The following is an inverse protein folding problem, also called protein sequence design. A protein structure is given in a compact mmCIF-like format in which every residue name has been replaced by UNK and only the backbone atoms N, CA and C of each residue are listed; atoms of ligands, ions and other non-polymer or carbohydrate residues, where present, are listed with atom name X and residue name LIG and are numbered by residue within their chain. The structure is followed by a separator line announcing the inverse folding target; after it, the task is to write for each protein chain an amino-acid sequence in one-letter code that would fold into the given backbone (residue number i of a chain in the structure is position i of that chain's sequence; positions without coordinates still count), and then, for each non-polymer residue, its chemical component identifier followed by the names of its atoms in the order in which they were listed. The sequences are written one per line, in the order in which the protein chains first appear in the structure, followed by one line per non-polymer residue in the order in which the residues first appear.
data_IF_003456161886
#
_entry.id   IF_003456161886
#
_cell.length_a   1.000
_cell.length_b   1.000
_cell.length_c   1.000
_cell.angle_alpha   90.00
_cell.angle_beta   90.00
_cell.angle_gamma   90.00
#
_symmetry.space_group_name_H-M   'P 1'
#
loop_
_entity.id
_entity.type
_entity.pdbx_description
1 polymer ?
#
# COMPACT_ATOMS: atom_id res chain seq x y z
N UNK A 1 6.41 9.27 -13.56
CA UNK A 1 5.64 9.08 -13.57
C UNK A 1 4.97 9.29 -11.66
N UNK A 2 4.14 9.44 -11.56
CA UNK A 2 3.92 9.85 -9.81
C UNK A 2 4.53 8.53 -9.21
N UNK A 3 5.41 8.71 -8.36
CA UNK A 3 5.33 8.13 -7.04
C UNK A 3 4.65 7.93 -6.36
N UNK A 4 4.55 6.24 -5.83
CA UNK A 4 5.30 5.33 -6.08
C UNK A 4 4.93 4.49 -6.81
N UNK A 5 5.94 3.49 -7.40
CA UNK A 5 5.44 2.14 -8.40
C UNK A 5 6.41 1.12 -7.95
N UNK A 6 6.09 -0.14 -8.68
CA UNK A 6 7.00 -1.19 -8.33
C UNK A 6 7.12 -2.05 -9.48
N UNK A 7 8.00 -3.20 -9.76
CA UNK A 7 7.98 -4.49 -11.29
C UNK A 7 8.49 -5.34 -10.16
N UNK A 8 7.60 -6.41 -10.18
CA UNK A 8 7.72 -7.79 -10.06
C UNK A 8 7.67 -8.98 -11.23
N UNK A 9 8.87 -8.99 -11.68
CA UNK A 9 8.24 -10.39 -12.80
C UNK A 9 7.66 -9.47 -14.04
N UNK A 10 8.09 -8.59 -14.28
CA UNK A 10 7.55 -7.93 -15.65
C UNK A 10 6.40 -7.07 -15.35
N UNK A 11 5.91 -7.18 -13.90
CA UNK A 11 4.51 -6.47 -14.19
C UNK A 11 4.62 -5.39 -13.39
N UNK A 12 4.23 -3.82 -13.57
CA UNK A 12 4.27 -2.84 -13.31
C UNK A 12 2.81 -2.47 -12.31
N UNK A 13 3.09 -2.50 -11.43
CA UNK A 13 2.00 -1.65 -10.85
C UNK A 13 2.31 -0.28 -9.95
N UNK A 14 1.25 1.02 -10.04
CA UNK A 14 1.87 2.29 -9.85
C UNK A 14 0.36 2.39 -8.56
N UNK A 15 0.96 3.22 -7.53
CA UNK A 15 -0.52 3.85 -6.40
C UNK A 15 0.00 3.04 -5.50
N UNK A 16 0.12 3.47 -4.44
CA UNK A 16 0.21 2.73 -2.89
C UNK A 16 -0.53 1.62 -2.36
N UNK A 17 -2.13 2.08 -3.04
CA UNK A 17 -3.13 1.59 -2.91
C UNK A 17 -2.99 0.54 -3.72
N UNK A 18 -2.95 -0.08 -4.76
CA UNK A 18 -2.56 -0.85 -5.68
C UNK A 18 -1.19 -1.59 -5.84
N UNK A 19 0.01 -1.18 -5.34
CA UNK A 19 1.21 -1.98 -4.62
C UNK A 19 0.89 -2.71 -3.49
N UNK A 20 0.20 -2.08 -2.67
CA UNK A 20 -0.17 -3.00 -1.32
C UNK A 20 -1.11 -4.08 -1.69
N UNK A 21 -1.89 -3.79 -2.48
CA UNK A 21 -2.86 -5.08 -3.14
C UNK A 21 -2.31 -5.73 -3.58
N UNK A 22 -1.37 -5.65 -4.98
CA UNK A 22 -0.59 -6.77 -5.61
C UNK A 22 0.22 -7.17 -4.69
N UNK A 23 0.84 -6.66 -3.66
CA UNK A 23 1.62 -7.59 -2.55
C UNK A 23 1.23 -8.49 -2.04
N UNK A 24 0.08 -7.94 -1.65
CA UNK A 24 -0.74 -9.24 -0.49
C UNK A 24 -1.51 -10.18 -1.33
N UNK A 25 -1.94 -10.18 -2.82
CA UNK A 25 -2.07 -11.00 -3.77
C UNK A 25 -0.63 -11.44 -4.27
N UNK A 26 0.31 -11.17 -4.56
CA UNK A 26 1.04 -12.18 -5.54
C UNK A 26 2.15 -12.68 -4.15
N UNK A 27 2.09 -12.32 -2.46
CA UNK A 27 3.22 -12.93 -1.64
C UNK A 27 2.40 -13.28 -0.89
N UNK A 28 1.01 -13.34 -0.70
CA UNK A 28 0.47 -14.22 0.39
C UNK A 28 0.98 -13.04 1.57
N UNK A 29 1.85 -11.89 1.58
CA UNK A 29 2.16 -11.30 2.62
C UNK A 29 0.81 -9.80 2.85
N UNK A 30 0.51 -10.08 3.86
CA UNK A 30 -0.88 -9.04 4.48
C UNK A 30 0.05 -8.26 5.32
N UNK A 31 0.31 -7.15 4.95
CA UNK A 31 0.84 -6.21 5.69
C UNK A 31 0.16 -5.99 7.00
N UNK A 32 -1.29 -5.46 6.67
CA UNK A 32 -1.81 -5.45 8.07
C UNK A 32 -2.69 -6.50 8.50
N UNK A 33 -3.25 -7.80 8.52
CA UNK A 33 -3.65 -9.22 8.43
C UNK A 33 -3.23 -9.34 10.06
N UNK A 34 -1.85 -8.58 10.91
CA UNK A 34 -1.77 -8.81 12.52
C UNK A 34 -2.55 -7.64 12.77
N UNK A 35 -2.87 -6.54 12.53
CA UNK A 35 -2.97 -5.48 12.64
C UNK A 35 -5.09 -5.53 13.38
N UNK A 36 -4.89 -5.40 14.54
CA UNK A 36 -6.84 -4.56 15.12
C UNK A 36 -6.85 -3.65 14.27
N UNK A 37 -8.86 -3.49 13.91
CA UNK A 37 -9.29 -2.54 13.53
C UNK A 37 -8.66 -1.55 13.72
N UNK A 38 -8.32 -0.82 14.72
CA UNK A 38 -7.94 0.21 15.36
C UNK A 38 -6.49 0.63 14.79
N UNK A 39 -5.68 0.05 14.54
CA UNK A 39 -4.44 0.11 13.88
C UNK A 39 -4.50 -0.11 12.24
N UNK A 40 -5.53 -0.87 11.80
CA UNK A 40 -5.61 -0.85 10.57
C UNK A 40 -6.03 0.93 10.19
N UNK A 41 -7.23 1.58 11.15
CA UNK A 41 -7.89 3.06 10.86
C UNK A 41 -6.42 4.12 11.19
N UNK A 42 -5.98 3.64 12.11
CA UNK A 42 -4.46 4.81 11.96
C UNK A 42 -3.77 4.74 10.72
N UNK A 43 -3.57 3.11 10.56
CA UNK A 43 -2.49 3.08 9.31
C UNK A 43 -3.33 3.77 8.29
N UNK A 44 -4.39 3.99 7.83
CA UNK A 44 -5.68 4.41 6.85
C UNK A 44 -5.54 5.69 7.13
N UNK A 45 -5.80 6.72 8.02
CA UNK A 45 -5.15 8.04 8.78
C UNK A 45 -4.37 8.43 8.12
N UNK A 46 -2.50 7.83 8.79
CA UNK A 46 -1.75 8.03 8.46
C UNK A 46 -1.21 8.19 6.72
N UNK A 47 -1.62 6.81 6.19
CA UNK A 47 -1.28 6.76 4.35
C UNK A 47 -1.94 7.93 3.85
N UNK A 48 -3.49 8.27 4.45
CA UNK A 48 -3.81 9.05 3.50
C UNK A 48 -3.52 10.57 3.74
N UNK A 49 -2.77 11.27 5.14
CA UNK A 49 -2.42 12.02 5.41
C UNK A 49 -0.92 12.65 4.52
N UNK A 50 -0.33 11.37 4.71
CA UNK A 50 1.15 11.56 3.79
C UNK A 50 1.17 11.95 1.96
N UNK A 51 -0.11 11.51 1.76
CA UNK A 51 -0.74 10.89 0.19
C UNK A 51 -1.31 12.56 -0.09
N UNK A 52 -1.85 13.06 0.65
CA UNK A 52 -2.59 14.40 0.36
C UNK A 52 -1.77 15.87 0.80
N UNK A 53 -0.70 16.01 1.80
CA UNK A 53 -0.32 16.44 1.97
C UNK A 53 1.52 16.79 1.78
N UNK A 54 1.96 15.33 1.08
CA UNK A 54 3.48 15.36 0.79
C UNK A 54 3.56 15.34 -0.71
N UNK A 55 2.37 15.23 -1.67
CA UNK A 55 2.67 14.44 -3.11
C UNK A 55 1.05 15.55 -3.44
#
# INVERSE_FOLDING_TARGET
GKMPWIEYNYEQVCGTEFIIDFLEEKLGVSLNKSLSAQEQAVARAITTMVEEHLY
#
